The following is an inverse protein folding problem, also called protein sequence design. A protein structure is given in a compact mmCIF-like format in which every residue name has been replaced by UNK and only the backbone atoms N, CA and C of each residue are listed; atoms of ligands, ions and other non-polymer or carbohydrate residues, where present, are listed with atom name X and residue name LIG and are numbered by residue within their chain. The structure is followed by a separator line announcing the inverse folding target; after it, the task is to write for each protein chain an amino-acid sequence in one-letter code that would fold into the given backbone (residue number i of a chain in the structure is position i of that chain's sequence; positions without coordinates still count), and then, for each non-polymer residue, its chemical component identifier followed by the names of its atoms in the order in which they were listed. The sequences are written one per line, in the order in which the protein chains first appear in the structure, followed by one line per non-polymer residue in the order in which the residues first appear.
data_IF_160618637022
#
_entry.id   IF_160618637022
#
_cell.length_a   1.000
_cell.length_b   1.000
_cell.length_c   1.000
_cell.angle_alpha   90.00
_cell.angle_beta   90.00
_cell.angle_gamma   90.00
#
_symmetry.space_group_name_H-M   'P 1'
#
loop_
_entity.id
_entity.type
_entity.pdbx_description
1 polymer ?
#
# COMPACT_ATOMS: atom_id res chain seq x y z
N UNK A 1 24.99 -1.91 6.70
CA UNK A 1 23.83 -0.59 5.89
C UNK A 1 22.56 -0.91 6.15
N UNK A 2 22.21 -2.60 5.73
CA UNK A 2 21.01 -2.92 5.72
C UNK A 2 20.03 -2.94 6.75
N UNK A 3 20.93 -3.21 8.37
CA UNK A 3 19.76 -3.15 9.42
C UNK A 3 20.04 -1.51 9.72
N UNK A 4 20.50 -0.52 9.14
CA UNK A 4 20.18 0.89 9.77
C UNK A 4 19.05 1.46 9.08
N UNK A 5 18.13 0.73 7.96
CA UNK A 5 17.17 1.16 6.97
C UNK A 5 15.56 1.06 8.18
N UNK A 6 15.37 2.36 7.68
CA UNK A 6 13.34 2.02 7.95
C UNK A 6 13.26 0.42 7.47
N UNK A 7 11.93 -0.20 8.13
CA UNK A 7 10.83 -1.00 7.72
C UNK A 7 10.34 -0.54 6.53
N UNK A 8 9.65 -0.83 5.41
CA UNK A 8 8.51 -0.59 4.52
C UNK A 8 7.12 -0.74 5.27
N UNK A 9 6.29 -0.06 4.98
CA UNK A 9 5.16 0.12 5.39
C UNK A 9 3.63 0.28 4.36
N UNK A 10 2.69 0.12 4.22
CA UNK A 10 1.98 0.55 3.74
C UNK A 10 1.03 1.77 4.17
N UNK A 11 1.28 2.69 3.41
CA UNK A 11 0.58 4.02 3.75
C UNK A 11 -0.50 4.61 3.12
N UNK A 12 -1.17 5.40 2.73
CA UNK A 12 -1.92 6.32 2.09
C UNK A 12 -1.54 7.32 1.51
N UNK A 13 -0.27 7.81 2.16
CA UNK A 13 0.37 8.77 2.15
C UNK A 13 1.79 8.11 1.40
N UNK A 14 2.12 8.42 0.70
CA UNK A 14 3.51 8.30 -0.40
C UNK A 14 4.59 9.56 -0.12
N UNK A 15 5.63 8.10 0.41
CA UNK A 15 6.62 8.50 0.98
C UNK A 15 8.05 8.50 0.00
N UNK A 16 7.90 7.95 -0.89
CA UNK A 16 8.73 7.16 -1.76
C UNK A 16 9.56 5.93 -0.93
N UNK A 17 9.93 5.59 -2.14
CA UNK A 17 10.48 3.98 -1.74
C UNK A 17 12.12 4.22 -1.83
N UNK A 18 12.43 4.42 -0.52
CA UNK A 18 14.17 4.54 -0.35
C UNK A 18 15.13 3.79 -1.16
N UNK A 19 14.68 2.12 -0.51
CA UNK A 19 15.52 1.30 -1.06
C UNK A 19 15.56 0.32 -2.58
N UNK A 20 14.90 1.07 -3.03
CA UNK A 20 14.07 0.94 -4.65
C UNK A 20 14.48 2.16 -5.55
N UNK A 21 14.72 3.27 -5.07
CA UNK A 21 14.96 5.03 -5.09
C UNK A 21 14.06 5.45 -6.32
N UNK A 22 12.81 5.19 -6.14
CA UNK A 22 11.35 5.28 -6.22
C UNK A 22 10.40 6.16 -5.66
N UNK A 23 10.03 7.53 -6.33
CA UNK A 23 9.02 8.89 -5.69
C UNK A 23 7.84 7.97 -5.42
N UNK A 24 7.43 7.07 -6.16
CA UNK A 24 6.45 6.62 -6.07
C UNK A 24 6.39 5.00 -6.64
N UNK A 25 5.56 4.30 -5.40
CA UNK A 25 5.90 2.61 -5.43
C UNK A 25 4.42 2.23 -5.14
N UNK A 26 3.98 0.72 -5.27
CA UNK A 26 2.67 0.18 -4.56
C UNK A 26 3.00 -1.32 -4.49
N UNK A 27 2.10 -1.92 -3.59
CA UNK A 27 2.30 -3.59 -4.51
C UNK A 27 0.77 -3.50 -5.26
N UNK A 28 0.96 -4.54 -6.41
CA UNK A 28 0.01 -4.72 -7.42
C UNK A 28 -0.25 -6.00 -7.79
N UNK A 29 1.44 -6.70 -8.13
CA UNK A 29 1.10 -7.76 -8.65
C UNK A 29 0.73 -8.96 -8.19
N UNK A 30 0.07 -9.23 -6.89
CA UNK A 30 0.28 -10.65 -5.54
C UNK A 30 -1.25 -10.14 -5.32
N UNK A 31 -2.15 -9.88 -5.44
CA UNK A 31 -3.89 -9.97 -5.39
C UNK A 31 -3.93 -11.12 -4.42
N UNK A 32 -3.58 -12.17 -4.86
CA UNK A 32 -3.82 -13.35 -3.72
C UNK A 32 -3.48 -14.12 -2.62
N UNK A 33 -2.50 -13.20 -2.36
CA UNK A 33 -1.30 -13.49 -1.38
C UNK A 33 -0.85 -11.96 -0.35
N UNK A 34 -1.77 -10.94 -1.02
CA UNK A 34 -1.51 -9.73 -0.26
C UNK A 34 -2.82 -8.54 -0.45
N UNK A 35 -3.11 -8.65 0.78
CA UNK A 35 -4.96 -7.74 0.70
C UNK A 35 -4.05 -6.23 0.39
N UNK A 36 -2.91 -5.86 0.77
CA UNK A 36 -2.86 -4.09 -0.08
C UNK A 36 -3.32 -4.43 -1.43
N UNK A 37 -2.34 -5.41 -2.15
CA UNK A 37 -2.70 -5.54 -3.74
C UNK A 37 -4.37 -5.69 -4.29
N UNK A 38 -4.75 -5.80 -3.87
CA UNK A 38 -6.18 -6.21 -3.80
C UNK A 38 -7.74 -5.23 -4.16
N UNK A 39 -6.77 -4.33 -2.47
CA UNK A 39 -6.88 -3.06 -2.01
C UNK A 39 -7.04 -2.17 -3.11
N UNK A 40 -5.62 -2.38 -3.93
CA UNK A 40 -5.05 -1.00 -5.15
C UNK A 40 -5.95 -1.94 -6.30
N UNK A 41 -6.10 -3.02 -7.20
CA UNK A 41 -7.10 -3.50 -7.49
C UNK A 41 -8.60 -3.15 -7.65
N UNK A 42 -9.41 -3.00 -6.55
CA UNK A 42 -10.73 -2.12 -6.42
C UNK A 42 -10.57 -0.84 -6.61
N UNK A 43 -9.67 -0.44 -6.54
CA UNK A 43 -9.37 1.28 -6.04
C UNK A 43 -9.21 1.80 -7.44
N UNK A 44 -8.11 0.92 -8.06
CA UNK A 44 -8.30 1.25 -9.90
C UNK A 44 -9.38 0.67 -10.99
N UNK A 45 -9.80 0.12 -10.65
CA UNK A 45 -11.18 -0.71 -11.54
C UNK A 45 -12.23 0.66 -10.89
N UNK A 46 -12.82 1.01 -9.89
CA UNK A 46 -13.59 2.22 -9.55
C UNK A 46 -13.19 3.41 -10.45
N UNK A 47 -11.77 3.51 -10.54
CA UNK A 47 -11.27 5.19 -10.87
C UNK A 47 -11.75 5.07 -12.59
N UNK A 48 -11.09 3.66 -12.97
CA UNK A 48 -11.36 3.77 -14.67
C UNK A 48 -12.85 3.59 -14.70
N UNK A 49 -13.58 3.07 -14.04
CA UNK A 49 -15.68 3.23 -13.89
C UNK A 49 -16.09 5.31 -13.36
N UNK A 50 -14.72 5.80 -13.26
CA UNK A 50 -15.26 7.22 -13.21
C UNK A 50 -15.88 7.81 -12.11
N UNK A 51 -15.37 6.95 -10.85
CA UNK A 51 -15.71 6.56 -9.48
C UNK A 51 -15.36 8.03 -9.08
N UNK A 52 -16.04 8.59 -7.78
CA UNK A 52 -15.14 9.43 -7.19
C UNK A 52 -14.26 8.91 -6.04
N UNK A 53 -13.25 10.10 -5.92
CA UNK A 53 -12.18 9.70 -4.77
C UNK A 53 -12.68 8.93 -3.33
N UNK A 54 -12.19 8.21 -2.60
CA UNK A 54 -12.44 7.66 -1.43
C UNK A 54 -11.75 8.40 -0.38
N UNK A 55 -12.23 8.33 0.63
CA UNK A 55 -11.86 8.87 2.02
C UNK A 55 -10.48 8.04 2.43
N UNK A 56 -9.94 8.88 2.64
CA UNK A 56 -8.00 8.12 3.20
C UNK A 56 -8.41 7.56 4.19
N UNK A 57 -9.16 8.54 5.51
CA UNK A 57 -8.90 7.62 6.83
C UNK A 57 -9.38 6.33 6.84
N UNK A 58 -10.18 5.61 6.35
CA UNK A 58 -10.43 4.44 6.37
C UNK A 58 -9.65 3.47 5.56
N UNK A 59 -9.33 3.95 4.93
CA UNK A 59 -7.95 3.36 4.20
C UNK A 59 -6.59 3.76 4.97
N UNK A 60 -6.26 3.83 5.62
CA UNK A 60 -5.33 4.36 6.29
C UNK A 60 -5.07 3.28 7.17
N UNK A 61 -5.95 3.35 8.28
CA UNK A 61 -6.52 2.25 9.17
C UNK A 61 -6.19 0.93 8.31
N UNK A 62 -6.60 0.37 7.24
CA UNK A 62 -6.41 -1.02 6.79
C UNK A 62 -5.41 -0.98 6.08
N UNK A 63 -4.44 0.31 5.87
CA UNK A 63 -2.81 -0.04 5.32
C UNK A 63 -1.83 -0.32 6.71
N UNK A 64 -2.05 0.38 8.31
CA UNK A 64 -1.83 0.33 9.27
C UNK A 64 -1.75 -1.46 9.39
N UNK A 65 -3.33 -2.09 9.36
CA UNK A 65 -3.34 -3.32 9.62
C UNK A 65 -2.52 -4.13 9.23
N UNK A 66 -2.83 -4.30 7.42
CA UNK A 66 -2.00 -5.35 6.79
C UNK A 66 -0.43 -4.95 6.98
N UNK A 67 -0.12 -3.68 7.59
CA UNK A 67 1.67 -3.74 8.13
C UNK A 67 1.76 -4.31 9.51
N UNK A 68 0.64 -4.60 10.13
CA UNK A 68 1.37 -5.20 11.51
C UNK A 68 1.07 -6.75 10.98
N UNK A 69 -0.18 -7.15 10.21
CA UNK A 69 0.13 -8.73 9.68
C UNK A 69 0.92 -9.05 8.98
N UNK A 70 2.11 -8.25 8.32
CA UNK A 70 2.91 -8.77 7.56
C UNK A 70 3.95 -9.18 8.29
N UNK A 71 4.14 -8.01 9.47
CA UNK A 71 5.27 -7.96 10.50
C UNK A 71 4.78 -9.62 11.33
N UNK A 72 3.82 -9.88 11.58
CA UNK A 72 3.63 -10.89 12.02
C UNK A 72 3.44 -12.45 11.35
N UNK A 73 3.79 -12.75 10.00
CA UNK A 73 3.69 -13.70 9.15
C UNK A 73 5.20 -13.95 9.00
#
# INVERSE_FOLDING_TARGET
AIRTMSKAVYSTKNVGHYGLAFDYYTHFTSPIRRYPDMLVHRLLEKYLEGGRSVEQAPLEEECKHCSNMEQLA
#
